data_IF_502127141722
#
_entry.id   IF_502127141722
#
_cell.length_a   1.000
_cell.length_b   1.000
_cell.length_c   1.000
_cell.angle_alpha   90.00
_cell.angle_beta   90.00
_cell.angle_gamma   90.00
#
_symmetry.space_group_name_H-M   'P 1'
#
loop_
_entity.id
_entity.type
_entity.pdbx_description
1 polymer ?
#
# COMPACT_ATOMS: atom_id res chain seq x y z
N UNK A 1 36.79 -35.44 -23.40
CA UNK A 1 36.67 -34.42 -23.39
C UNK A 1 36.00 -33.30 -23.76
N UNK A 2 35.17 -33.38 -25.05
CA UNK A 2 33.99 -31.98 -25.63
C UNK A 2 33.08 -32.11 -25.06
N UNK A 3 32.62 -33.66 -24.17
CA UNK A 3 31.36 -33.41 -23.41
C UNK A 3 31.61 -32.76 -21.98
N UNK A 4 32.67 -32.94 -21.20
CA UNK A 4 32.78 -32.31 -20.08
C UNK A 4 32.35 -30.45 -20.18
N UNK A 5 33.56 -30.09 -21.01
CA UNK A 5 33.33 -28.71 -21.37
C UNK A 5 31.74 -28.11 -21.79
N UNK A 6 31.24 -28.77 -22.88
CA UNK A 6 29.61 -28.72 -22.73
C UNK A 6 29.09 -28.79 -21.64
N UNK A 7 28.87 -29.67 -20.82
CA UNK A 7 28.43 -29.94 -19.36
C UNK A 7 28.18 -28.50 -17.95
N UNK A 8 29.81 -27.85 -17.93
CA UNK A 8 30.43 -27.38 -17.43
C UNK A 8 29.74 -25.88 -17.88
N UNK A 9 30.06 -25.91 -19.20
CA UNK A 9 28.77 -24.29 -19.53
C UNK A 9 27.86 -24.65 -19.33
N UNK A 10 27.18 -25.53 -19.93
CA UNK A 10 25.47 -25.77 -19.68
C UNK A 10 24.95 -25.48 -18.21
N UNK A 11 25.97 -25.77 -16.88
CA UNK A 11 26.17 -25.68 -15.18
C UNK A 11 25.73 -24.16 -14.86
N UNK A 12 27.13 -23.82 -16.06
CA UNK A 12 27.20 -22.06 -15.44
C UNK A 12 26.38 -21.45 -15.98
N UNK A 13 25.89 -21.45 -17.07
CA UNK A 13 24.35 -20.58 -17.67
C UNK A 13 23.23 -20.98 -16.63
N UNK A 14 22.86 -22.84 -16.04
CA UNK A 14 21.93 -22.64 -15.49
C UNK A 14 22.61 -21.91 -14.12
N UNK A 15 23.32 -21.68 -13.56
CA UNK A 15 24.20 -20.91 -11.91
C UNK A 15 23.80 -19.34 -12.25
N UNK A 16 23.82 -18.96 -13.74
CA UNK A 16 23.09 -17.84 -14.20
C UNK A 16 22.11 -17.11 -14.16
N UNK A 17 21.26 -18.48 -14.51
CA UNK A 17 19.90 -18.59 -14.51
C UNK A 17 19.04 -18.48 -13.03
N UNK A 18 20.06 -19.07 -12.03
CA UNK A 18 19.62 -19.52 -10.66
C UNK A 18 19.66 -18.27 -9.72
N UNK A 19 20.88 -17.61 -10.35
CA UNK A 19 21.65 -16.31 -9.03
C UNK A 19 21.29 -15.15 -10.05
N UNK A 20 20.15 -15.48 -10.63
CA UNK A 20 19.50 -14.15 -11.07
C UNK A 20 18.94 -12.90 -9.54
N UNK A 21 19.75 -12.65 -9.01
CA UNK A 21 19.67 -11.39 -8.08
C UNK A 21 19.55 -10.15 -8.48
N UNK A 22 18.64 -9.45 -7.95
CA UNK A 22 17.98 -8.17 -7.82
C UNK A 22 19.24 -7.16 -8.84
N UNK A 23 18.65 -7.00 -9.85
CA UNK A 23 19.98 -6.23 -11.32
C UNK A 23 19.85 -5.01 -10.98
N UNK A 24 21.33 -4.49 -11.13
CA UNK A 24 21.19 -3.27 -10.86
C UNK A 24 20.43 -1.87 -11.17
N UNK A 25 19.96 -1.77 -12.10
CA UNK A 25 18.92 -1.35 -12.92
C UNK A 25 17.46 -1.34 -11.99
N UNK A 26 16.86 -2.59 -11.72
CA UNK A 26 15.91 -2.92 -10.39
C UNK A 26 16.26 -1.99 -9.30
N UNK A 27 17.25 -2.35 -8.83
CA UNK A 27 17.57 -1.44 -7.50
C UNK A 27 17.38 -0.16 -7.70
N UNK A 28 17.74 0.43 -8.54
CA UNK A 28 17.64 2.24 -8.93
C UNK A 28 16.23 2.29 -8.65
N UNK A 29 15.40 1.68 -9.57
CA UNK A 29 13.91 1.76 -9.85
C UNK A 29 13.75 1.58 -8.68
N UNK A 30 14.33 0.68 -7.63
CA UNK A 30 13.53 0.08 -6.18
C UNK A 30 13.80 1.08 -4.80
N UNK A 31 15.14 1.78 -5.26
CA UNK A 31 15.13 3.18 -4.43
C UNK A 31 14.42 4.50 -4.78
N UNK A 32 14.08 4.86 -6.44
CA UNK A 32 13.38 5.26 -6.93
C UNK A 32 11.84 5.30 -6.33
N UNK A 33 11.75 3.70 -6.32
CA UNK A 33 9.89 3.95 -5.87
C UNK A 33 10.18 3.96 -4.05
N UNK A 34 10.45 3.52 -3.59
CA UNK A 34 10.57 4.11 -2.01
C UNK A 34 10.74 5.43 -1.59
N UNK A 35 11.76 6.14 -2.46
CA UNK A 35 11.57 7.89 -2.36
C UNK A 35 10.41 8.20 -2.37
N UNK A 36 9.55 7.76 -3.61
CA UNK A 36 8.14 8.15 -3.90
C UNK A 36 7.10 7.87 -3.30
N UNK A 37 7.84 6.53 -2.40
CA UNK A 37 6.48 5.94 -1.52
C UNK A 37 6.96 6.94 -0.11
N UNK A 38 7.64 7.37 0.14
CA UNK A 38 7.86 8.62 1.49
C UNK A 38 6.87 9.42 1.15
N UNK A 39 7.43 10.35 -0.32
CA UNK A 39 6.47 11.52 -0.64
C UNK A 39 5.14 11.43 -1.17
N UNK A 40 4.48 10.23 -1.32
CA UNK A 40 3.10 9.97 -1.07
C UNK A 40 2.73 9.84 0.16
N UNK A 41 3.46 8.73 1.21
CA UNK A 41 2.81 8.63 2.57
C UNK A 41 2.76 10.06 2.96
N UNK A 42 4.04 10.78 3.09
CA UNK A 42 3.50 12.08 3.79
C UNK A 42 2.69 12.92 3.03
N UNK A 43 2.12 12.56 2.06
CA UNK A 43 0.68 13.83 1.66
C UNK A 43 -0.07 12.55 2.80
N UNK A 44 -0.42 12.17 2.48
CA UNK A 44 -1.44 10.88 3.21
C UNK A 44 -1.46 11.08 5.18
N UNK A 45 -0.07 11.44 5.87
CA UNK A 45 -0.19 12.05 6.95
C UNK A 45 -0.26 13.56 7.15
N UNK A 46 -0.29 14.17 5.84
CA UNK A 46 -0.85 15.26 5.89
C UNK A 46 -2.47 15.45 6.25
N UNK A 47 -2.98 14.63 5.34
CA UNK A 47 -4.39 14.45 5.40
C UNK A 47 -4.95 14.34 6.84
N UNK A 48 -4.27 13.12 7.14
CA UNK A 48 -4.64 12.77 9.10
C UNK A 48 -4.23 13.89 9.62
N UNK A 49 -2.99 14.79 9.97
CA UNK A 49 -3.48 15.46 10.72
C UNK A 49 -4.03 16.63 10.84
N UNK A 50 -4.87 17.17 9.81
CA UNK A 50 -5.93 17.44 9.17
C UNK A 50 -7.00 17.20 10.02
N UNK A 51 -7.46 15.74 9.90
CA UNK A 51 -8.42 15.15 10.23
C UNK A 51 -8.03 15.73 11.88
N UNK A 52 -6.98 14.75 12.25
CA UNK A 52 -6.50 14.91 14.21
C UNK A 52 -6.57 16.70 14.52
N UNK A 53 -6.87 17.11 13.80
CA UNK A 53 -6.81 18.68 14.39
C UNK A 53 -8.20 19.21 14.44
N UNK A 54 -9.36 18.87 12.79
CA UNK A 54 -10.36 18.54 13.27
C UNK A 54 -10.95 18.27 14.76
N UNK A 55 -10.39 16.74 14.77
CA UNK A 55 -11.41 15.91 16.06
C UNK A 55 -10.63 17.15 17.25
N UNK A 56 -9.65 17.51 17.67
CA UNK A 56 -9.01 17.99 18.75
C UNK A 56 -10.56 19.42 19.12
N UNK A 57 -10.91 19.96 17.81
CA UNK A 57 -12.02 20.78 17.97
C UNK A 57 -13.23 19.81 18.77
N UNK A 58 -13.47 19.22 18.46
CA UNK A 58 -14.62 17.89 19.01
C UNK A 58 -15.40 17.81 20.54
N UNK A 59 -16.14 18.80 20.91
CA UNK A 59 -15.74 18.50 22.37
C UNK A 59 -15.91 17.07 23.27
N UNK A 60 -15.36 17.29 24.18
CA UNK A 60 -14.61 16.20 24.80
C UNK A 60 -16.52 15.16 25.82
N UNK A 61 -17.63 16.04 25.52
CA UNK A 61 -19.17 15.66 26.11
C UNK A 61 -19.49 14.52 24.85
N UNK A 62 -18.72 15.24 23.56
CA UNK A 62 -19.11 14.20 22.48
C UNK A 62 -18.64 13.19 22.40
N UNK A 63 -19.94 11.91 22.75
CA UNK A 63 -19.87 10.56 22.86
C UNK A 63 -19.12 9.78 21.90
N UNK A 64 -17.48 9.35 22.37
CA UNK A 64 -16.55 8.78 21.18
C UNK A 64 -15.60 9.47 20.80
N UNK A 65 -15.67 10.60 21.10
CA UNK A 65 -14.84 11.82 20.79
C UNK A 65 -13.37 11.20 20.90
N UNK A 66 -13.01 10.48 21.99
CA UNK A 66 -11.66 10.36 22.91
C UNK A 66 -11.32 9.48 21.73
N UNK A 67 -12.24 7.97 21.54
CA UNK A 67 -11.67 6.33 20.46
C UNK A 67 -11.16 7.30 19.09
N UNK A 68 -12.36 8.21 18.73
CA UNK A 68 -12.22 8.32 16.98
C UNK A 68 -10.32 9.06 17.14
N UNK A 69 -10.17 9.85 18.20
CA UNK A 69 -8.93 10.38 18.06
C UNK A 69 -7.95 9.33 18.38
N UNK A 70 -7.60 8.84 19.32
CA UNK A 70 -7.29 7.46 19.22
C UNK A 70 -6.83 6.39 17.95
N UNK A 71 -7.90 6.15 16.99
CA UNK A 71 -7.97 5.73 16.03
C UNK A 71 -7.29 6.93 14.86
N UNK A 72 -7.36 7.89 14.93
CA UNK A 72 -6.89 8.74 13.57
C UNK A 72 -5.66 8.50 14.53
N UNK A 73 -5.10 8.64 15.26
CA UNK A 73 -3.53 8.75 16.20
C UNK A 73 -2.83 7.29 15.11
N UNK A 74 -3.70 5.91 15.49
CA UNK A 74 -3.11 4.76 15.04
C UNK A 74 -2.97 4.42 13.55
N UNK A 75 -3.56 5.15 12.79
CA UNK A 75 -3.57 5.47 11.33
C UNK A 75 -2.35 6.49 10.83
N UNK A 76 -2.01 7.18 11.68
CA UNK A 76 -0.59 8.03 11.57
C UNK A 76 0.07 6.98 12.07
N UNK A 77 0.39 6.77 13.21
CA UNK A 77 1.92 5.11 13.35
C UNK A 77 1.67 4.42 12.46
N UNK A 78 0.54 4.06 11.59
CA UNK A 78 1.20 2.83 10.65
C UNK A 78 1.53 3.60 9.32
N UNK A 79 1.61 4.70 9.16
CA UNK A 79 2.32 5.30 8.01
C UNK A 79 3.79 6.25 8.64
N UNK A 80 3.55 6.17 9.88
CA UNK A 80 5.36 6.31 10.50
C UNK A 80 5.88 4.74 10.45
N UNK A 81 5.01 4.30 10.94
CA UNK A 81 6.29 2.59 10.60
C UNK A 81 6.64 2.56 8.80
N UNK A 82 5.31 2.60 7.91
CA UNK A 82 6.03 2.30 6.61
C UNK A 82 7.36 3.61 6.37
N UNK A 83 7.39 4.34 6.97
CA UNK A 83 8.27 5.49 6.79
C UNK A 83 9.48 5.13 7.11
N UNK A 84 9.66 4.18 8.32
CA UNK A 84 10.31 3.79 9.26
C UNK A 84 11.41 2.83 7.99
N UNK A 85 10.47 1.92 7.65
CA UNK A 85 10.77 0.83 6.92
C UNK A 85 11.75 1.18 5.63
N UNK A 86 11.06 2.32 4.95
CA UNK A 86 11.37 3.32 3.98
C UNK A 86 13.26 3.56 4.09
N UNK A 87 13.40 4.43 5.00
CA UNK A 87 14.18 5.02 5.62
C UNK A 87 15.49 3.88 6.03
N UNK A 88 14.98 2.89 6.93
CA UNK A 88 15.99 1.75 6.90
C UNK A 88 16.43 0.96 6.01
N UNK A 89 15.67 1.29 4.44
CA UNK A 89 16.37 0.91 3.34
C UNK A 89 17.35 1.42 2.67
N UNK A 90 17.89 3.02 2.85
CA UNK A 90 18.75 3.07 2.61
C UNK A 90 20.15 2.78 2.63
N UNK A 91 20.24 2.16 3.37
CA UNK A 91 21.24 1.20 4.10
C UNK A 91 21.46 -0.19 3.43
N UNK A 92 20.57 -0.84 2.84
CA UNK A 92 20.49 -2.07 2.79
C UNK A 92 21.05 -2.34 1.00
N UNK A 93 21.36 -3.77 0.78
CA UNK A 93 21.95 -4.23 -0.38
C UNK A 93 20.60 -4.43 -1.41
N UNK A 94 20.52 -4.56 -2.30
CA UNK A 94 19.88 -4.54 -3.43
C UNK A 94 19.05 -6.01 -3.31
N UNK A 95 18.99 -6.79 -2.84
CA UNK A 95 18.49 -8.13 -2.30
C UNK A 95 17.52 -7.92 -1.36
N UNK A 96 17.83 -7.51 0.31
CA UNK A 96 17.53 -6.55 0.93
C UNK A 96 16.36 -5.87 1.05
N UNK A 97 16.78 -4.88 -0.02
CA UNK A 97 15.76 -3.61 -0.61
C UNK A 97 14.69 -4.34 -0.93
N UNK A 98 15.00 -5.11 -1.95
CA UNK A 98 13.94 -6.19 -2.63
C UNK A 98 12.87 -6.67 -2.22
N UNK A 99 13.55 -7.16 -1.03
CA UNK A 99 12.55 -7.86 -0.12
C UNK A 99 11.65 -6.77 1.15
N UNK A 100 12.71 -5.71 1.32
CA UNK A 100 11.75 -4.53 2.03
C UNK A 100 10.81 -4.21 1.73
N UNK A 101 10.50 -3.76 0.17
CA UNK A 101 9.49 -3.40 -0.82
C UNK A 101 8.49 -4.51 -0.48
N UNK A 102 8.73 -5.75 -0.87
CA UNK A 102 7.25 -6.26 -0.26
C UNK A 102 7.37 -6.54 0.90
N UNK A 103 7.83 -6.42 2.23
CA UNK A 103 7.64 -6.51 3.13
C UNK A 103 6.81 -5.12 4.01
N UNK A 104 7.07 -3.45 3.16
CA UNK A 104 6.13 -2.73 3.34
C UNK A 104 4.60 -2.74 2.09
N UNK A 105 4.57 -3.90 1.12
CA UNK A 105 3.12 -4.01 0.44
C UNK A 105 2.51 -4.83 1.17
N UNK A 106 3.29 -6.13 2.35
CA UNK A 106 2.39 -7.17 2.52
C UNK A 106 1.71 -6.42 3.85
N UNK A 107 2.70 -4.91 4.28
CA UNK A 107 2.20 -4.23 6.15
C UNK A 107 0.36 -3.87 5.12
N UNK A 108 0.10 -4.08 4.03
CA UNK A 108 -1.29 -3.47 3.89
C UNK A 108 -2.16 -4.30 3.91
N UNK A 109 -1.73 -5.39 4.24
CA UNK A 109 -2.53 -6.85 4.41
C UNK A 109 -1.92 -7.77 5.19
N UNK A 110 -1.80 -7.93 6.58
CA UNK A 110 -0.26 -9.00 6.91
C UNK A 110 -0.72 -10.54 7.04
N UNK A 111 -1.88 -10.55 6.46
CA UNK A 111 -3.04 -12.14 6.65
C UNK A 111 -2.63 -12.83 5.40
N UNK A 112 -2.00 -12.17 4.38
CA UNK A 112 -1.70 -13.53 3.44
C UNK A 112 -0.64 -13.83 3.12
N UNK A 113 -0.91 -15.05 2.57
CA UNK A 113 0.00 -16.31 1.83
C UNK A 113 -0.17 -16.23 0.61
N UNK A 114 1.18 -15.80 0.56
CA UNK A 114 1.37 -15.85 -1.60
C UNK A 114 2.40 -17.25 -1.59
N UNK A 115 1.97 -17.97 -2.75
CA UNK A 115 2.61 -18.78 -3.15
C UNK A 115 3.46 -18.22 -3.91
N UNK A 116 4.86 -18.60 -4.10
CA UNK A 116 6.30 -18.12 -4.38
C UNK A 116 5.94 -18.94 -6.11
N UNK A 117 4.95 -18.35 -7.33
CA UNK A 117 5.26 -19.03 -8.57
C UNK A 117 5.85 -18.06 -9.18
N UNK A 118 6.54 -18.46 -9.93
CA UNK A 118 7.00 -17.51 -10.87
C UNK A 118 5.99 -16.83 -12.06
N UNK A 119 6.41 -15.16 -11.60
CA UNK A 119 5.85 -14.83 -12.48
C UNK A 119 6.18 -14.51 -14.05
N UNK A 120 4.77 -14.38 -14.68
CA UNK A 120 5.15 -14.62 -16.24
C UNK A 120 5.03 -13.35 -16.71
N UNK A 121 5.56 -12.96 -17.90
CA UNK A 121 5.34 -11.68 -18.76
C UNK A 121 3.86 -11.37 -18.88
N UNK A 122 3.08 -12.38 -19.11
CA UNK A 122 1.60 -12.47 -19.33
C UNK A 122 0.78 -11.87 -17.68
N UNK A 123 1.46 -12.34 -17.07
CA UNK A 123 0.62 -11.98 -15.77
C UNK A 123 1.18 -10.82 -15.15
N UNK A 124 2.60 -10.30 -15.04
CA UNK A 124 2.60 -8.98 -14.86
C UNK A 124 2.17 -7.77 -15.61
N UNK A 125 1.82 -8.17 -17.22
CA UNK A 125 0.72 -7.57 -17.74
C UNK A 125 -0.37 -6.80 -17.69
N UNK A 126 -0.69 -8.45 -17.34
CA UNK A 126 -2.65 -8.26 -16.24
C UNK A 126 -2.11 -7.48 -15.10
N UNK A 127 -1.33 -7.81 -14.09
CA UNK A 127 -1.45 -6.91 -12.93
C UNK A 127 -1.47 -5.19 -13.15
N UNK A 128 -0.62 -4.70 -14.14
CA UNK A 128 -0.56 -3.54 -14.34
C UNK A 128 -1.69 -3.26 -15.06
N UNK A 129 -2.05 -3.67 -16.17
CA UNK A 129 -4.05 -3.35 -16.49
C UNK A 129 -4.78 -3.09 -15.62
N UNK A 130 -4.84 -4.28 -14.47
CA UNK A 130 -5.24 -4.54 -13.27
C UNK A 130 -5.48 -3.11 -12.43
N UNK A 131 -4.07 -2.65 -11.80
CA UNK A 131 -3.51 -2.10 -11.08
C UNK A 131 -4.03 -0.38 -11.90
N UNK A 132 -3.33 -0.30 -12.94
CA UNK A 132 -4.04 0.86 -13.82
C UNK A 132 -5.65 1.07 -13.15
N UNK A 133 -6.16 0.59 -13.96
CA UNK A 133 -7.62 0.42 -13.54
C UNK A 133 -8.18 0.59 -11.91
N UNK A 134 -7.85 0.08 -11.07
CA UNK A 134 -7.62 0.26 -9.46
C UNK A 134 -7.09 1.56 -9.44
N UNK A 135 -6.16 2.20 -9.82
CA UNK A 135 -5.63 3.17 -9.44
C UNK A 135 -7.03 4.84 -9.71
N UNK A 136 -7.34 4.23 -10.60
CA UNK A 136 -9.02 5.39 -11.50
C UNK A 136 -10.07 5.21 -10.76
N UNK A 137 -10.28 3.83 -10.08
CA UNK A 137 -11.46 3.52 -9.29
C UNK A 137 -11.08 4.26 -7.79
N UNK A 138 -10.19 4.06 -6.81
CA UNK A 138 -9.95 4.60 -6.10
C UNK A 138 -9.80 5.88 -5.94
N UNK A 139 -9.12 6.75 -7.00
CA UNK A 139 -8.91 8.08 -6.93
C UNK A 139 -10.50 8.82 -6.54
N UNK A 140 -11.49 8.43 -7.54
CA UNK A 140 -12.81 8.76 -7.60
C UNK A 140 -13.45 8.21 -5.79
N UNK A 141 -13.56 7.13 -5.55
CA UNK A 141 -13.55 6.84 -4.36
C UNK A 141 -13.63 7.23 -3.17
N UNK A 142 -12.25 7.76 -3.09
CA UNK A 142 -11.82 8.75 -2.12
C UNK A 142 -12.55 10.09 -2.37
N UNK A 143 -12.62 10.53 -2.97
CA UNK A 143 -13.37 12.32 -3.59
C UNK A 143 -14.91 12.23 -2.96
N UNK A 144 -15.46 10.79 -3.65
CA UNK A 144 -16.62 10.46 -2.87
C UNK A 144 -16.83 10.35 -0.91
N UNK A 145 -15.93 9.85 -0.55
CA UNK A 145 -15.73 9.35 1.02
C UNK A 145 -15.70 10.61 1.38
N UNK A 146 -14.59 11.36 1.02
CA UNK A 146 -14.13 12.49 1.53
C UNK A 146 -15.50 13.63 1.75
N UNK A 147 -16.71 13.30 1.05
CA UNK A 147 -17.27 14.39 0.74
C UNK A 147 -18.54 13.96 1.84
N UNK A 148 -18.59 12.28 2.04
CA UNK A 148 -19.45 12.01 2.65
C UNK A 148 -18.96 12.39 4.30
N UNK A 149 -17.50 12.43 4.52
CA UNK A 149 -17.34 12.65 5.60
C UNK A 149 -17.67 14.09 6.22
N UNK A 150 -17.39 15.26 5.40
CA UNK A 150 -18.06 16.33 5.60
C UNK A 150 -18.98 16.46 6.17
N UNK A 151 -19.87 15.60 5.34
CA UNK A 151 -21.06 15.68 5.69
C UNK A 151 -21.81 14.79 7.22
N UNK A 152 -20.94 13.85 7.41
CA UNK A 152 -21.38 13.22 8.70
C UNK A 152 -20.67 14.12 9.80
N UNK A 153 -19.87 14.97 9.73
CA UNK A 153 -19.57 15.97 10.08
C UNK A 153 -20.15 17.21 10.80
N UNK A 154 -20.84 17.82 9.91
CA UNK A 154 -22.48 18.31 10.15
C UNK A 154 -23.35 17.83 11.25
N UNK A 155 -23.39 16.41 11.32
CA UNK A 155 -24.07 15.86 11.87
C UNK A 155 -23.78 15.52 13.11
N UNK A 156 -22.59 15.44 12.88
CA UNK A 156 -22.14 14.93 14.95
C UNK A 156 -22.21 15.98 15.93
N UNK A 157 -22.40 17.02 15.05
CA UNK A 157 -22.44 18.20 15.78
C UNK A 157 -23.52 18.43 16.49
N UNK A 158 -24.89 18.05 15.53
CA UNK A 158 -26.04 17.87 16.52
C UNK A 158 -26.40 16.66 16.79
N UNK A 159 -25.80 15.84 16.56
CA UNK A 159 -26.40 14.39 17.42
C UNK A 159 -25.00 14.04 18.65
N UNK A 160 -24.33 15.26 18.93
CA UNK A 160 -23.84 14.85 20.14
C UNK A 160 -22.99 13.19 19.90
N UNK A 161 -22.87 13.14 19.05
CA UNK A 161 -22.50 11.64 19.11
C UNK A 161 -21.20 11.19 17.77
N UNK A 162 -20.60 10.09 17.68
CA UNK A 162 -19.55 9.83 16.68
C UNK A 162 -20.21 8.45 15.80
N UNK A 163 -20.80 8.51 14.89
CA UNK A 163 -21.49 7.27 14.26
C UNK A 163 -20.63 6.65 13.80
N UNK A 164 -20.69 5.23 14.41
CA UNK A 164 -20.07 4.03 13.07
C UNK A 164 -19.90 4.30 11.99
N UNK A 165 -20.58 5.04 11.05
CA UNK A 165 -20.44 5.12 9.83
C UNK A 165 -19.07 6.05 9.29
N UNK A 166 -19.05 6.71 10.25
CA UNK A 166 -18.00 8.25 10.28
C UNK A 166 -16.50 7.42 10.30
N UNK A 167 -16.50 6.68 11.48
CA UNK A 167 -15.40 5.09 11.75
C UNK A 167 -15.06 4.63 10.55
N UNK A 168 -16.12 4.05 9.48
CA UNK A 168 -16.52 2.89 8.48
C UNK A 168 -15.73 4.26 7.52
N UNK A 169 -16.04 5.00 7.44
CA UNK A 169 -15.35 6.30 6.37
C UNK A 169 -13.98 6.73 6.01
N UNK A 170 -13.62 7.26 7.37
CA UNK A 170 -12.17 7.29 7.77
C UNK A 170 -11.54 6.04 7.03
N UNK A 171 -11.41 4.84 8.07
CA UNK A 171 -11.10 3.93 7.53
C UNK A 171 -10.73 3.54 6.46
N UNK A 172 -12.11 3.77 5.20
CA UNK A 172 -11.58 3.18 3.85
C UNK A 172 -11.08 4.54 3.16
N UNK A 173 -11.23 5.99 3.57
CA UNK A 173 -10.49 7.44 2.92
C UNK A 173 -8.55 6.37 3.45
N UNK A 174 -8.36 6.42 4.57
CA UNK A 174 -7.17 5.53 4.81
C UNK A 174 -6.63 4.52 4.11
N UNK A 175 -7.03 3.85 4.12
CA UNK A 175 -7.50 2.33 3.03
C UNK A 175 -6.67 2.63 1.66
N UNK A 176 -8.22 3.57 1.11
CA UNK A 176 -7.81 4.07 -0.13
C UNK A 176 -6.72 4.98 -0.30
N UNK A 177 -6.21 5.50 0.80
CA UNK A 177 -5.28 6.50 0.27
C UNK A 177 -4.07 5.39 0.40
N UNK A 178 -3.83 4.99 1.34
CA UNK A 178 -2.58 4.00 1.07
C UNK A 178 -2.45 3.06 0.21
N UNK A 179 -3.78 2.76 -0.18
CA UNK A 179 -3.47 1.99 -1.52
C UNK A 179 -3.30 3.08 -2.96
N UNK A 180 -3.66 3.79 -3.04
CA UNK A 180 -3.08 5.06 -4.25
C UNK A 180 -1.70 5.38 -4.01
N UNK A 181 -1.19 5.54 -2.92
CA UNK A 181 0.37 5.64 -2.54
C UNK A 181 1.50 4.82 -3.25
N UNK A 182 1.36 3.77 -3.20
CA UNK A 182 1.48 2.47 -3.91
C UNK A 182 1.50 2.15 -5.24
N UNK A 183 0.02 2.24 -5.76
CA UNK A 183 -0.36 1.36 -6.92
C UNK A 183 -0.15 2.69 -8.07
N UNK A 184 0.00 4.15 -8.11
CA UNK A 184 0.33 5.40 -8.38
C UNK A 184 1.98 4.98 -8.74
N UNK A 185 3.14 4.73 -7.97
CA UNK A 185 4.22 4.51 -8.74
C UNK A 185 4.87 2.43 -9.09
N UNK A 186 3.50 2.28 -8.90
CA UNK A 186 3.86 0.23 -9.25
C UNK A 186 4.32 0.02 -10.44
N UNK A 187 4.68 1.08 -11.37
CA UNK A 187 5.67 0.69 -12.50
C UNK A 187 6.97 0.93 -12.37
N UNK A 188 7.38 1.19 -11.13
CA UNK A 188 9.20 0.94 -10.81
C UNK A 188 9.23 -0.26 -10.03
N UNK A 189 7.89 -1.29 -9.81
CA UNK A 189 8.49 -2.83 -9.11
C UNK A 189 8.69 -3.73 -10.12
N UNK A 190 9.76 -4.51 -9.41
CA UNK A 190 9.86 -5.96 -10.21
C UNK A 190 8.19 -6.61 -10.38
N UNK A 191 8.69 -7.32 -11.19
CA UNK A 191 7.10 -8.05 -11.57
C UNK A 191 6.97 -9.06 -10.53
N UNK A 192 7.82 -9.93 -9.64
CA UNK A 192 7.45 -10.31 -8.30
C UNK A 192 6.94 -9.17 -7.04
N UNK A 193 7.29 -7.71 -7.21
CA UNK A 193 6.43 -7.44 -5.82
C UNK A 193 5.24 -6.08 -6.74
N UNK A 194 4.93 -6.06 -7.92
CA UNK A 194 3.85 -5.72 -8.27
C UNK A 194 2.76 -6.84 -8.34
N UNK A 195 3.08 -8.43 -8.22
CA UNK A 195 2.43 -9.12 -8.63
C UNK A 195 1.45 -9.24 -6.79
N UNK A 196 2.62 -9.03 -5.56
CA UNK A 196 2.12 -8.89 -4.39
C UNK A 196 1.18 -7.68 -4.06
N UNK A 197 1.45 -6.55 -4.37
CA UNK A 197 0.52 -5.28 -4.66
C UNK A 197 -0.69 -5.65 -5.24
N UNK A 198 -0.76 -6.41 -6.70
CA UNK A 198 -2.20 -6.49 -7.12
C UNK A 198 -3.10 -8.06 -6.58
N UNK A 199 -2.14 -8.31 -6.08
CA UNK A 199 -3.08 -9.56 -5.36
C UNK A 199 -3.75 -9.02 -3.96
N UNK A 200 -2.69 -8.81 -2.98
CA UNK A 200 -3.41 -7.60 -2.16
C UNK A 200 -5.20 -6.95 -2.37
N UNK A 201 -4.65 -6.08 -3.62
CA UNK A 201 -5.65 -5.23 -3.64
C UNK A 201 -7.39 -6.52 -4.29
N UNK A 202 -6.88 -7.41 -5.22
CA UNK A 202 -7.88 -8.56 -5.81
C UNK A 202 -8.46 -9.01 -3.96
N UNK A 203 -7.95 -9.33 -2.97
CA UNK A 203 -8.29 -9.82 -1.78
C UNK A 203 -8.60 -9.13 -1.17
N UNK A 204 -8.68 -7.63 -1.05
CA UNK A 204 -9.48 -6.54 -0.61
C UNK A 204 -10.84 -6.43 -1.24
N UNK A 205 -10.54 -6.75 -2.18
CA UNK A 205 -11.98 -6.39 -3.24
C UNK A 205 -12.59 -7.67 -2.89
N UNK A 206 -12.63 -8.79 -2.96
CA UNK A 206 -13.12 -10.24 -2.75
C UNK A 206 -13.82 -9.98 -1.10
N UNK A 207 -12.92 -9.76 0.07
CA UNK A 207 -13.60 -9.15 1.22
C UNK A 207 -14.58 -8.04 1.45
N UNK A 208 -14.93 -7.54 -0.13
CA UNK A 208 -15.40 -6.40 -0.10
C UNK A 208 -15.22 -4.89 0.51
N UNK A 209 -13.78 -4.57 1.22
CA UNK A 209 -13.10 -3.40 0.85
C UNK A 209 -13.87 -2.36 0.39
N UNK A 210 -14.29 -2.61 -1.17
CA UNK A 210 -14.78 -1.54 -2.05
C UNK A 210 -16.37 -1.63 -1.87
N UNK A 211 -16.75 -2.08 -1.36
CA UNK A 211 -18.38 -2.18 -1.63
C UNK A 211 -19.07 -0.69 -0.59
N UNK A 212 -19.86 -0.15 -1.52
CA UNK A 212 -20.57 1.02 -0.98
C UNK A 212 -21.24 0.81 0.43
N UNK A 213 -20.72 1.75 1.32
CA UNK A 213 -21.12 1.69 2.55
C UNK A 213 -22.70 2.22 2.69
N UNK A 214 -23.61 0.61 3.46
CA UNK A 214 -25.01 0.61 3.37
C UNK A 214 -25.68 1.62 4.34
N UNK A 215 -26.73 2.49 4.51
CA UNK A 215 -27.24 3.47 5.31
C UNK A 215 -27.86 2.38 6.11
#
# INVERSE_FOLDING_TARGET
MKKAVVSIIILLVFFQIAFAGVSKKQDEKNKTFLKRLDENILSTIEILTTFNEAANHIPNFIKGANKYKTFLMEMTIECSKIRNGIIKSENMNKEEREFQIKELILSIKSDEFFQKERVTKKKDKSNREFLKSKLSELQFAVGIIRKEIMSQEKIIMKSDSISRKYFELHSRNFLYSLLLDYIKISDLLSKENRNYLAEIVRSLETEGAFKPIKN
#
